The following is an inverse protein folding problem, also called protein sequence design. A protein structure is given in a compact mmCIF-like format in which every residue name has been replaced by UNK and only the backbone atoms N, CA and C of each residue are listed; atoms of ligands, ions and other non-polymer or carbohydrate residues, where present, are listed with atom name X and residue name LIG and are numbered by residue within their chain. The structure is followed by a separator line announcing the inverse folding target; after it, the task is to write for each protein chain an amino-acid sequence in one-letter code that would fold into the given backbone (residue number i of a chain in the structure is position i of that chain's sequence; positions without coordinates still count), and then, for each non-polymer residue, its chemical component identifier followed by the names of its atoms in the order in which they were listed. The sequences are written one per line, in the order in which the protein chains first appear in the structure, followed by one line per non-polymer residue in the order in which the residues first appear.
data_IF_162114816435
#
_entry.id   IF_162114816435
#
_cell.length_a   1.000
_cell.length_b   1.000
_cell.length_c   1.000
_cell.angle_alpha   90.00
_cell.angle_beta   90.00
_cell.angle_gamma   90.00
#
_symmetry.space_group_name_H-M   'P 1'
#
loop_
_entity.id
_entity.type
_entity.pdbx_description
1 polymer ?
#
# COMPACT_ATOMS: atom_id res chain seq x y z
N UNK A 1 -22.98 14.53 -42.29
CA UNK A 1 -21.80 14.02 -42.79
C UNK A 1 -21.45 13.22 -42.08
N UNK A 2 -21.42 11.89 -42.45
CA UNK A 2 -21.06 10.59 -42.36
C UNK A 2 -19.86 10.72 -41.65
N UNK A 3 -19.42 9.89 -39.97
CA UNK A 3 -17.89 9.20 -39.88
C UNK A 3 -18.48 7.75 -39.17
N UNK A 4 -18.11 6.87 -40.15
CA UNK A 4 -18.36 5.56 -39.69
C UNK A 4 -17.68 4.69 -38.53
N UNK A 5 -18.26 3.77 -37.93
CA UNK A 5 -18.25 2.33 -37.00
C UNK A 5 -17.30 1.77 -37.66
N UNK A 6 -16.37 1.33 -36.31
CA UNK A 6 -15.48 -0.56 -35.92
C UNK A 6 -14.22 -1.11 -37.10
N UNK A 7 -13.80 -1.74 -36.90
CA UNK A 7 -14.09 -2.83 -35.31
C UNK A 7 -13.26 -2.85 -34.31
N UNK A 8 -13.52 -3.59 -33.58
CA UNK A 8 -12.79 -4.74 -32.69
C UNK A 8 -11.93 -5.28 -32.80
N UNK A 9 -10.84 -5.63 -32.63
CA UNK A 9 -9.83 -7.09 -32.82
C UNK A 9 -10.07 -7.88 -31.63
N UNK A 10 -10.92 -8.67 -31.06
CA UNK A 10 -10.18 -10.11 -30.43
C UNK A 10 -9.28 -10.25 -30.90
N UNK A 11 -8.17 -11.09 -29.83
CA UNK A 11 -7.08 -11.98 -29.66
C UNK A 11 -7.15 -12.57 -28.73
N UNK A 12 -7.80 -14.00 -29.07
CA UNK A 12 -7.19 -15.24 -27.46
C UNK A 12 -5.91 -15.60 -27.85
N UNK A 13 -5.34 -15.93 -27.12
CA UNK A 13 -4.02 -16.70 -26.95
C UNK A 13 -3.76 -17.89 -25.66
N UNK A 14 -3.89 -19.16 -26.08
CA UNK A 14 -3.49 -20.29 -25.55
C UNK A 14 -3.11 -20.78 -23.91
N UNK A 15 -3.50 -21.36 -23.09
CA UNK A 15 -2.73 -21.86 -22.51
C UNK A 15 -2.07 -23.25 -22.66
N UNK A 16 -0.42 -22.84 -21.99
CA UNK A 16 0.36 -24.30 -21.73
C UNK A 16 0.87 -24.16 -20.39
N UNK A 17 0.35 -25.67 -19.92
CA UNK A 17 1.36 -25.81 -18.69
C UNK A 17 2.70 -26.24 -18.60
N UNK A 18 3.30 -25.76 -17.61
CA UNK A 18 4.63 -26.72 -17.44
C UNK A 18 4.39 -26.92 -16.19
N UNK A 19 4.31 -28.17 -16.07
CA UNK A 19 4.88 -29.05 -14.55
C UNK A 19 6.33 -29.26 -14.39
N UNK A 20 6.54 -28.91 -13.18
CA UNK A 20 8.26 -29.47 -13.17
C UNK A 20 7.62 -30.23 -11.76
N UNK A 21 7.68 -31.49 -12.09
CA UNK A 21 7.94 -32.63 -10.80
C UNK A 21 9.14 -32.77 -10.37
N UNK A 22 9.87 -32.72 -9.27
CA UNK A 22 11.17 -33.03 -8.69
C UNK A 22 10.45 -33.90 -7.36
N UNK A 23 10.45 -35.40 -7.60
CA UNK A 23 10.23 -36.28 -6.71
C UNK A 23 11.89 -36.46 -6.28
N UNK A 24 12.01 -35.95 -4.89
CA UNK A 24 13.60 -36.70 -4.53
C UNK A 24 13.07 -37.21 -2.83
N UNK A 25 12.90 -38.21 -2.57
CA UNK A 25 13.04 -39.33 -1.33
C UNK A 25 14.59 -39.03 -0.48
N UNK A 26 13.71 -38.44 0.60
CA UNK A 26 15.31 -38.53 1.62
C UNK A 26 14.36 -39.19 3.04
N UNK A 27 15.07 -39.72 3.98
CA UNK A 27 14.34 -40.95 4.92
C UNK A 27 14.25 -40.21 6.48
N UNK A 28 13.37 -40.92 6.72
CA UNK A 28 12.53 -40.19 8.16
C UNK A 28 12.96 -40.56 9.93
N UNK A 29 12.75 -39.39 10.46
CA UNK A 29 13.63 -39.37 11.80
C UNK A 29 12.04 -38.56 12.36
N UNK A 30 11.22 -39.33 14.07
CA UNK A 30 10.72 -38.90 14.56
C UNK A 30 11.07 -39.25 15.65
N UNK A 31 11.23 -38.66 16.80
CA UNK A 31 9.75 -37.77 17.65
C UNK A 31 10.21 -36.75 18.59
N UNK A 32 8.32 -36.37 18.43
CA UNK A 32 8.53 -35.98 19.89
C UNK A 32 8.83 -34.79 20.53
N UNK A 33 7.42 -33.57 20.47
CA UNK A 33 7.80 -32.58 20.97
C UNK A 33 6.52 -31.44 20.58
N UNK A 34 5.06 -31.58 21.31
CA UNK A 34 4.40 -31.09 21.05
C UNK A 34 4.36 -30.08 22.43
N UNK A 35 4.35 -28.53 22.22
CA UNK A 35 3.27 -27.76 23.09
C UNK A 35 1.77 -27.72 21.88
N UNK A 36 0.97 -28.41 22.27
CA UNK A 36 -0.29 -28.06 21.98
C UNK A 36 -0.75 -26.08 22.24
N UNK A 37 -0.06 -25.41 21.29
CA UNK A 37 -0.77 -24.28 21.61
C UNK A 37 -1.99 -24.30 20.93
N UNK A 38 -3.24 -24.62 20.64
CA UNK A 38 -4.05 -24.39 19.84
C UNK A 38 -4.46 -22.63 20.09
N UNK A 39 -3.72 -21.71 18.85
CA UNK A 39 -3.82 -20.22 18.84
C UNK A 39 -5.63 -20.30 18.27
N UNK A 40 -6.30 -20.19 19.49
CA UNK A 40 -7.44 -19.95 18.95
C UNK A 40 -7.11 -18.42 17.85
N UNK A 41 -8.10 -18.49 16.74
CA UNK A 41 -8.37 -17.66 15.65
C UNK A 41 -8.81 -16.33 16.53
N UNK A 42 -7.97 -15.61 16.87
CA UNK A 42 -8.61 -14.29 17.97
C UNK A 42 -9.71 -13.61 16.41
N UNK A 43 -11.08 -13.73 17.27
CA UNK A 43 -12.14 -13.01 16.10
C UNK A 43 -11.78 -12.00 14.84
N UNK A 44 -11.64 -12.02 13.91
CA UNK A 44 -11.84 -11.14 12.75
C UNK A 44 -11.10 -10.24 12.89
N UNK A 45 -9.77 -10.30 12.87
CA UNK A 45 -8.58 -9.54 12.51
C UNK A 45 -8.84 -8.68 11.07
N UNK A 46 -9.66 -8.00 10.77
CA UNK A 46 -9.71 -7.94 8.74
C UNK A 46 -8.22 -7.45 8.80
N UNK A 47 -7.59 -8.17 7.88
CA UNK A 47 -6.06 -7.59 7.71
C UNK A 47 -6.64 -6.48 6.80
N UNK A 48 -5.54 -5.38 6.90
CA UNK A 48 -5.41 -4.29 5.85
C UNK A 48 -5.42 -4.66 4.48
N UNK A 49 -5.94 -4.48 3.69
CA UNK A 49 -5.74 -4.03 2.15
C UNK A 49 -3.86 -3.64 1.94
N UNK A 50 -3.04 -4.32 0.91
CA UNK A 50 -2.05 -3.34 0.81
C UNK A 50 -2.38 -2.73 -0.36
N UNK A 51 -2.29 -1.45 -0.14
CA UNK A 51 -2.42 -0.50 -1.49
C UNK A 51 -0.72 -0.51 -2.16
N UNK A 52 -0.03 -0.83 -1.66
CA UNK A 52 1.62 -0.97 -2.65
C UNK A 52 2.42 0.01 -1.87
N UNK A 53 3.65 -0.29 -2.04
CA UNK A 53 4.99 0.65 -2.16
C UNK A 53 5.48 1.04 -3.41
N UNK A 54 5.94 2.23 -3.02
CA UNK A 54 6.03 3.33 -4.09
C UNK A 54 7.47 3.79 -3.71
N UNK A 55 8.40 4.25 -4.63
CA UNK A 55 9.38 5.21 -4.51
C UNK A 55 8.94 6.26 -5.85
N UNK A 56 8.44 7.58 -5.52
CA UNK A 56 8.34 8.48 -6.55
C UNK A 56 9.30 9.10 -7.04
N UNK A 57 10.40 8.77 -6.61
CA UNK A 57 11.68 10.04 -6.58
C UNK A 57 11.11 11.50 -6.25
N UNK A 58 11.12 12.13 -7.87
CA UNK A 58 10.76 13.55 -8.05
C UNK A 58 9.59 13.07 -8.57
N UNK A 59 8.68 12.52 -8.61
CA UNK A 59 7.66 12.52 -9.48
C UNK A 59 6.43 12.66 -8.49
N UNK A 60 5.38 13.13 -9.06
CA UNK A 60 4.28 13.88 -8.24
C UNK A 60 2.63 12.79 -8.16
N UNK A 61 2.85 11.70 -8.86
CA UNK A 61 1.88 10.78 -9.04
C UNK A 61 2.20 9.70 -8.71
N UNK A 62 1.19 9.13 -8.58
CA UNK A 62 0.61 7.89 -7.62
C UNK A 62 0.38 6.36 -8.95
N UNK A 63 0.82 5.48 -8.93
CA UNK A 63 0.42 4.34 -9.94
C UNK A 63 -1.44 4.35 -10.10
N UNK A 64 -1.94 4.71 -10.52
CA UNK A 64 -3.64 4.96 -10.86
C UNK A 64 -3.97 3.74 -9.25
N UNK A 65 -3.97 2.71 -9.91
CA UNK A 65 -4.35 1.25 -9.04
C UNK A 65 -4.00 1.73 -7.50
N UNK A 66 -2.76 2.03 -7.29
CA UNK A 66 -2.65 2.24 -5.65
C UNK A 66 -3.47 3.61 -5.44
N UNK A 67 -3.38 4.13 -6.63
CA UNK A 67 -4.19 5.64 -5.58
C UNK A 67 -5.77 5.09 -5.54
N UNK A 68 -6.30 4.12 -6.61
CA UNK A 68 -7.74 3.74 -6.41
C UNK A 68 -7.89 3.02 -5.14
N UNK A 69 -6.97 1.71 -5.05
CA UNK A 69 -7.38 1.31 -3.82
C UNK A 69 -7.48 1.77 -2.48
N UNK A 70 -6.49 3.24 -2.33
CA UNK A 70 -6.44 3.85 -1.10
C UNK A 70 -7.80 4.24 -0.74
N UNK A 71 -8.13 4.87 -2.11
CA UNK A 71 -9.69 5.84 -2.51
C UNK A 71 -10.37 4.95 -1.92
N UNK A 72 -10.61 3.80 -2.48
CA UNK A 72 -12.11 2.72 -2.24
C UNK A 72 -11.78 2.40 -1.55
N UNK A 73 -10.82 2.55 -0.22
CA UNK A 73 -10.61 1.75 1.05
C UNK A 73 -11.41 2.65 2.05
N UNK A 74 -10.81 4.01 1.94
CA UNK A 74 -11.49 4.91 2.17
C UNK A 74 -13.37 5.14 2.25
N UNK A 75 -13.54 4.97 1.33
CA UNK A 75 -14.98 5.68 0.91
C UNK A 75 -16.01 4.06 1.28
N UNK A 76 -15.22 2.99 1.83
CA UNK A 76 -15.94 1.69 2.55
C UNK A 76 -15.67 1.62 3.62
N UNK A 77 -14.55 2.33 4.28
CA UNK A 77 -14.16 2.36 5.76
C UNK A 77 -13.00 1.17 5.96
N UNK A 78 -12.46 0.51 4.87
CA UNK A 78 -12.08 -0.62 5.01
C UNK A 78 -10.38 -0.40 5.65
N UNK A 79 -9.60 -1.03 6.56
CA UNK A 79 -8.47 -0.59 6.78
C UNK A 79 -7.23 -1.16 5.15
N UNK A 80 -6.75 -0.48 5.35
CA UNK A 80 -5.71 0.35 3.86
C UNK A 80 -4.44 0.62 4.11
N UNK A 81 -3.14 0.14 4.23
CA UNK A 81 -1.72 0.63 3.87
C UNK A 81 -1.48 0.81 2.68
N UNK A 82 -1.06 2.29 2.18
CA UNK A 82 0.05 2.86 1.15
C UNK A 82 1.40 3.41 1.34
N UNK A 83 2.40 2.67 0.99
CA UNK A 83 3.62 3.83 1.08
C UNK A 83 4.19 3.90 0.37
N UNK A 84 4.77 5.56 0.43
CA UNK A 84 5.04 5.84 -0.75
C UNK A 84 6.74 7.05 -0.44
N UNK A 85 7.81 6.64 -0.78
CA UNK A 85 8.95 7.75 -0.64
C UNK A 85 9.19 8.91 -1.92
N UNK A 86 9.58 9.76 -0.95
CA UNK A 86 9.97 10.75 -2.35
C UNK A 86 10.48 11.41 -1.94
N UNK A 87 11.65 12.20 -2.54
CA UNK A 87 12.72 13.01 -2.95
C UNK A 87 12.65 14.36 -2.34
N UNK A 88 13.65 14.46 -1.43
CA UNK A 88 13.63 16.45 -1.06
C UNK A 88 14.39 16.78 -2.79
N UNK A 89 14.17 18.32 -2.89
CA UNK A 89 14.95 18.80 -3.76
C UNK A 89 16.63 18.02 -3.91
N UNK A 90 17.28 18.12 -2.92
CA UNK A 90 18.65 17.45 -2.75
C UNK A 90 18.48 16.24 -2.59
N UNK A 91 17.72 15.41 -2.57
CA UNK A 91 17.80 14.08 -2.92
C UNK A 91 17.17 13.11 -1.71
N UNK A 92 16.91 13.54 -0.61
CA UNK A 92 17.21 13.37 1.18
C UNK A 92 15.57 12.31 0.78
N UNK A 93 15.53 11.05 1.25
CA UNK A 93 14.36 10.40 1.36
C UNK A 93 12.82 10.96 2.28
N UNK A 94 12.00 11.35 2.14
CA UNK A 94 11.28 11.52 3.18
C UNK A 94 9.44 9.94 3.08
N UNK A 95 10.07 9.57 3.48
CA UNK A 95 8.59 8.44 3.81
C UNK A 95 7.58 9.05 4.15
N UNK A 96 6.32 8.47 3.35
CA UNK A 96 4.84 8.61 4.26
C UNK A 96 4.35 7.41 4.06
N UNK A 97 3.77 7.41 4.98
CA UNK A 97 2.95 6.19 5.85
C UNK A 97 1.13 6.47 5.38
N UNK A 98 0.17 6.04 4.78
CA UNK A 98 -1.26 6.47 4.64
C UNK A 98 -1.54 5.24 5.26
N UNK A 99 -2.43 4.77 6.46
CA UNK A 99 -3.30 4.11 6.64
C UNK A 99 -4.64 4.32 6.80
N UNK A 100 -5.65 3.69 6.19
CA UNK A 100 -6.95 3.91 6.35
C UNK A 100 -7.55 3.04 7.52
N UNK A 101 -7.91 3.63 8.26
CA UNK A 101 -9.25 3.32 9.84
C UNK A 101 -10.28 2.97 9.80
N UNK A 102 -10.82 2.51 10.38
CA UNK A 102 -11.95 1.84 10.17
C UNK A 102 -13.63 3.05 10.09
N UNK A 103 -12.84 3.87 10.43
CA UNK A 103 -13.57 5.23 10.39
C UNK A 103 -13.61 6.23 9.55
N UNK A 104 -13.06 5.94 8.54
CA UNK A 104 -12.70 6.58 7.08
C UNK A 104 -11.56 7.21 7.30
N UNK A 105 -11.03 8.01 8.35
CA UNK A 105 -9.74 8.64 8.77
C UNK A 105 -8.68 7.46 8.32
N UNK A 106 -7.65 8.96 7.77
CA UNK A 106 -6.63 8.58 7.13
C UNK A 106 -4.90 9.21 7.53
N UNK A 107 -4.67 7.83 8.63
CA UNK A 107 -3.44 8.38 9.52
C UNK A 107 -2.21 8.80 8.51
N UNK A 108 -1.71 9.79 8.58
CA UNK A 108 -0.44 9.94 7.66
C UNK A 108 1.07 10.08 8.81
N UNK A 109 1.44 9.24 8.76
CA UNK A 109 2.89 9.12 9.17
C UNK A 109 4.33 9.72 8.25
N UNK A 110 4.67 10.49 8.38
CA UNK A 110 5.72 11.72 7.74
C UNK A 110 7.08 11.00 8.24
N UNK A 111 8.07 10.51 7.92
CA UNK A 111 9.38 10.08 8.32
C UNK A 111 10.22 11.12 7.81
N UNK A 112 10.79 12.08 8.22
CA UNK A 112 12.06 12.89 7.39
C UNK A 112 13.40 12.70 8.46
N UNK A 113 13.48 11.41 8.74
CA UNK A 113 14.61 10.75 9.95
C UNK A 113 16.26 11.12 8.60
N UNK A 114 15.58 11.06 7.40
CA UNK A 114 17.09 10.57 6.28
C UNK A 114 17.13 12.51 5.54
N UNK A 115 16.08 13.58 5.92
CA UNK A 115 16.38 14.74 5.36
C UNK A 115 17.52 15.18 6.11
N UNK A 116 18.63 15.54 5.44
CA UNK A 116 19.81 16.21 5.95
C UNK A 116 19.58 17.62 6.53
N UNK A 117 18.77 18.36 5.57
CA UNK A 117 18.67 19.72 6.00
C UNK A 117 17.56 19.89 6.64
N UNK A 118 16.56 19.15 6.78
CA UNK A 118 15.07 20.06 7.07
C UNK A 118 15.06 19.39 8.71
N UNK A 119 13.83 18.88 8.91
CA UNK A 119 13.81 18.97 10.37
C UNK A 119 13.83 17.32 10.46
N UNK A 120 14.10 16.65 11.24
CA UNK A 120 13.97 15.34 11.46
C UNK A 120 13.02 14.80 12.46
N UNK A 121 12.28 13.78 12.08
CA UNK A 121 11.68 13.18 12.89
C UNK A 121 10.65 12.32 12.05
N UNK A 122 9.40 11.93 13.07
CA UNK A 122 8.43 10.80 12.18
C UNK A 122 7.37 11.82 12.83
N UNK A 123 6.33 12.66 12.09
CA UNK A 123 5.21 12.76 12.65
C UNK A 123 3.76 12.20 12.31
N UNK A 124 3.03 12.10 13.03
CA UNK A 124 1.65 11.86 12.26
C UNK A 124 0.43 13.18 12.35
N UNK A 125 -0.27 12.79 11.14
CA UNK A 125 -1.17 13.68 11.30
C UNK A 125 -2.82 12.77 10.79
N UNK A 126 -3.96 13.17 11.57
CA UNK A 126 -5.13 12.35 11.01
C UNK A 126 -5.75 13.29 10.32
N UNK A 127 -6.11 12.48 8.75
CA UNK A 127 -6.60 13.50 7.55
C UNK A 127 -7.68 12.78 7.26
N UNK A 128 -8.86 14.00 6.21
CA UNK A 128 -10.10 12.90 5.72
C UNK A 128 -9.94 13.81 4.28
N UNK A 129 -11.15 13.35 3.58
CA UNK A 129 -11.34 13.55 2.20
C UNK A 129 -9.55 13.79 1.15
N UNK A 130 -9.23 12.74 1.06
CA UNK A 130 -8.20 12.46 0.02
C UNK A 130 -8.75 12.22 -1.13
N UNK A 131 -7.80 13.06 -1.99
CA UNK A 131 -7.63 12.81 -3.58
C UNK A 131 -6.42 12.97 -4.00
N UNK A 132 -6.57 12.58 -5.60
CA UNK A 132 -5.50 12.73 -6.01
C UNK A 132 -5.16 14.28 -6.43
N UNK A 133 -3.83 14.65 -5.96
CA UNK A 133 -3.50 15.98 -6.30
C UNK A 133 -1.48 16.01 -5.88
N UNK A 134 -1.15 17.11 -6.21
CA UNK A 134 0.32 17.56 -5.83
C UNK A 134 0.64 17.65 -4.50
N UNK A 135 1.31 16.48 -4.24
CA UNK A 135 2.84 15.95 -4.98
C UNK A 135 2.56 14.34 -4.78
N UNK A 136 0.99 13.53 -4.52
CA UNK A 136 0.64 12.14 -4.86
C UNK A 136 -0.77 12.21 -4.38
N UNK A 137 -0.97 12.84 -3.37
CA UNK A 137 -2.42 13.02 -2.72
C UNK A 137 -2.49 14.08 -1.77
N UNK A 138 -3.55 14.71 -2.00
CA UNK A 138 -3.79 16.18 -1.29
C UNK A 138 -5.11 15.30 -0.16
N UNK A 139 -5.54 16.00 0.88
CA UNK A 139 -6.59 16.18 2.09
C UNK A 139 -7.31 17.01 2.18
N UNK A 140 -8.68 16.96 2.51
CA UNK A 140 -9.05 18.02 2.43
C UNK A 140 -9.23 18.90 3.93
N UNK A 141 -8.47 18.24 5.08
CA UNK A 141 -8.38 18.27 6.03
C UNK A 141 -7.60 17.52 7.08
N UNK A 142 -6.51 18.16 7.74
CA UNK A 142 -5.80 16.99 8.46
C UNK A 142 -5.81 17.77 9.76
N UNK A 143 -5.77 16.68 10.87
CA UNK A 143 -4.99 17.42 12.01
C UNK A 143 -3.39 18.22 12.56
N UNK A 144 -3.40 19.31 13.43
CA UNK A 144 -2.09 19.31 13.59
C UNK A 144 -1.16 18.08 13.73
N UNK A 145 0.04 18.29 13.33
CA UNK A 145 0.95 17.46 13.43
C UNK A 145 1.36 16.80 14.72
N UNK A 146 1.66 15.53 14.76
CA UNK A 146 2.48 15.30 16.60
C UNK A 146 3.57 14.56 16.03
N UNK A 147 4.23 14.50 16.82
CA UNK A 147 5.84 13.82 16.73
C UNK A 147 5.21 12.29 17.57
N UNK A 148 5.80 11.39 16.99
CA UNK A 148 5.55 9.86 17.17
C UNK A 148 6.99 9.71 17.95
N UNK A 149 7.05 9.00 19.20
CA UNK A 149 8.40 9.16 19.94
C UNK A 149 8.80 7.51 19.98
#
# INVERSE_FOLDING_TARGET
MRWKALPALLLLLSAAACTSDRTTAGAPGTPAGSPAGSASPTAGAMLAADCGTHDLGHRSELPPASLSCLLDAVSAHRPAVLRVTRLTIEGDPIRFTYTVQQDGRVEVLTDTREDAFGHRGVMRELCTGPAAGPPALEFAQCSTPTPVR
#
